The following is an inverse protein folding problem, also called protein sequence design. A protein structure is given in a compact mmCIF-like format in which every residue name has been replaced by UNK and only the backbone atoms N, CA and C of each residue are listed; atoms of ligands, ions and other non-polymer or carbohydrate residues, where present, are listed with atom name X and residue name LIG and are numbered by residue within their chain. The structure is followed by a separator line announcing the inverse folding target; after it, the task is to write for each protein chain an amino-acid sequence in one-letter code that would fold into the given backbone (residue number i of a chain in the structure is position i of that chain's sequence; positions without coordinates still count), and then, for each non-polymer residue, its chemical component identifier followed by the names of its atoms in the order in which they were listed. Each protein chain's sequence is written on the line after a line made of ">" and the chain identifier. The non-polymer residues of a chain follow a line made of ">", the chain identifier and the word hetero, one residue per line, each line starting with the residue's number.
data_IF_732419195831
#
_entry.id   IF_732419195831
#
_cell.length_a   1.000
_cell.length_b   1.000
_cell.length_c   1.000
_cell.angle_alpha   90.00
_cell.angle_beta   90.00
_cell.angle_gamma   90.00
#
_symmetry.space_group_name_H-M   'P 1'
#
loop_
_entity.id
_entity.type
_entity.pdbx_description
1 polymer ?
#
# COMPACT_ATOMS: atom_id res chain seq x y z
N UNK A 1 -6.90 1.81 13.13
CA UNK A 1 -7.19 1.90 12.60
C UNK A 1 -8.55 2.71 11.64
N UNK A 2 -8.68 3.87 11.23
CA UNK A 2 -9.18 4.88 10.49
C UNK A 2 -8.16 4.55 9.36
N UNK A 3 -7.17 5.06 9.55
CA UNK A 3 -6.16 5.25 8.27
C UNK A 3 -6.03 4.32 7.66
N UNK A 4 -5.88 2.88 8.37
CA UNK A 4 -5.79 1.84 7.19
C UNK A 4 -7.01 1.48 6.43
N UNK A 5 -7.97 1.98 7.05
CA UNK A 5 -9.18 1.26 6.30
C UNK A 5 -10.17 2.71 5.57
N UNK A 6 -9.43 4.00 5.78
CA UNK A 6 -9.54 4.98 4.69
C UNK A 6 -8.83 4.65 3.14
N UNK A 7 -9.06 5.76 2.57
CA UNK A 7 -8.83 5.85 0.98
C UNK A 7 -7.05 6.66 1.06
N UNK A 8 -6.54 7.29 2.21
CA UNK A 8 -5.19 6.97 2.45
C UNK A 8 -4.39 6.02 1.97
N UNK A 9 -4.81 4.50 2.66
CA UNK A 9 -4.27 3.77 2.33
C UNK A 9 -4.95 2.82 0.73
N UNK A 10 -3.89 2.81 -0.12
CA UNK A 10 -4.39 2.23 -1.32
C UNK A 10 -4.50 1.11 -0.97
N UNK A 11 -6.06 0.50 -0.98
CA UNK A 11 -6.60 -0.68 -0.86
C UNK A 11 -6.55 -1.94 -1.76
N UNK A 12 -6.70 -1.61 -2.83
CA UNK A 12 -5.88 -2.66 -4.21
C UNK A 12 -4.41 -3.14 -4.00
N UNK A 13 -3.47 -2.15 -3.88
CA UNK A 13 -2.38 -2.17 -3.96
C UNK A 13 -1.37 -1.69 -3.12
N UNK A 14 -1.97 -1.73 -2.27
CA UNK A 14 -0.99 -1.44 -0.65
C UNK A 14 -0.49 -0.07 -0.93
N UNK A 15 0.06 0.29 0.25
CA UNK A 15 1.17 1.50 0.44
C UNK A 15 0.18 2.75 1.17
N UNK A 16 0.46 3.50 1.26
CA UNK A 16 0.03 5.10 2.18
C UNK A 16 0.21 5.86 1.19
N UNK A 17 -0.53 6.87 0.94
CA UNK A 17 -0.55 8.29 0.39
C UNK A 17 -0.02 8.95 1.38
N UNK A 18 0.68 9.89 1.23
CA UNK A 18 1.07 11.26 2.34
C UNK A 18 -0.10 11.87 3.34
N UNK A 19 -0.38 12.27 2.79
CA UNK A 19 -1.41 12.68 3.60
C UNK A 19 -2.78 12.85 2.94
N UNK A 20 -3.88 13.22 4.24
CA UNK A 20 -5.27 12.80 3.58
C UNK A 20 -5.91 14.56 3.80
N UNK A 21 -6.30 15.14 1.90
CA UNK A 21 -7.58 16.76 2.19
C UNK A 21 -8.53 16.53 3.20
N UNK A 22 -9.35 15.74 4.08
CA UNK A 22 -10.42 15.40 4.64
C UNK A 22 -10.08 14.59 5.72
N UNK A 23 -11.07 15.62 6.74
CA UNK A 23 -11.24 14.90 8.28
C UNK A 23 -11.99 13.35 8.29
N UNK A 24 -12.03 12.64 7.40
CA UNK A 24 -12.56 11.38 7.46
C UNK A 24 -11.43 10.27 6.36
N UNK A 25 -10.21 10.96 6.35
CA UNK A 25 -9.29 9.45 5.83
C UNK A 25 -9.56 9.09 4.25
N UNK A 26 -10.57 9.94 3.54
CA UNK A 26 -11.18 9.41 2.24
C UNK A 26 -10.24 9.83 1.42
N UNK A 27 -10.21 11.04 1.39
CA UNK A 27 -9.56 11.84 -0.08
C UNK A 27 -7.92 11.70 -0.01
N UNK A 28 -6.73 11.00 -0.24
CA UNK A 28 -5.84 11.28 -0.14
C UNK A 28 -5.25 12.43 -1.21
N UNK A 29 -4.07 13.08 -0.71
CA UNK A 29 -3.09 13.31 -1.66
C UNK A 29 -2.10 12.53 -2.09
N UNK A 30 -2.40 12.03 -3.21
CA UNK A 30 -2.44 10.66 -3.82
C UNK A 30 -0.21 10.12 -4.15
N UNK A 31 0.41 11.14 -3.93
CA UNK A 31 1.63 11.31 -3.81
C UNK A 31 2.42 9.71 -2.47
N UNK A 32 2.53 9.15 -2.82
CA UNK A 32 3.10 7.85 -1.97
C UNK A 32 4.80 7.97 -1.61
N UNK A 33 5.04 8.67 -0.17
CA UNK A 33 6.70 9.02 0.13
C UNK A 33 7.01 7.32 0.76
N UNK A 34 8.40 6.97 0.55
CA UNK A 34 9.19 6.41 1.19
C UNK A 34 9.62 6.01 2.31
N UNK A 35 9.44 7.38 3.04
CA UNK A 35 9.91 7.93 4.78
C UNK A 35 8.20 7.57 5.15
N UNK A 36 7.59 7.95 4.78
CA UNK A 36 6.13 7.64 5.49
C UNK A 36 5.64 6.06 5.67
N UNK A 37 6.11 5.06 4.38
CA UNK A 37 5.42 4.24 4.35
C UNK A 37 6.09 3.39 5.53
N UNK A 38 7.60 3.65 5.46
CA UNK A 38 8.66 3.18 6.25
C UNK A 38 8.53 3.15 7.66
N UNK A 39 7.92 4.53 7.98
CA UNK A 39 7.48 4.65 9.21
C UNK A 39 6.11 3.44 10.19
N UNK A 40 5.17 3.73 8.53
CA UNK A 40 3.91 3.24 9.07
C UNK A 40 3.81 2.14 9.25
N UNK A 41 4.83 1.45 7.99
CA UNK A 41 5.53 -0.64 8.27
C UNK A 41 5.82 -0.84 9.60
N UNK A 42 6.73 0.33 10.28
CA UNK A 42 7.29 0.11 11.54
C UNK A 42 6.19 -0.09 12.62
N UNK A 43 5.43 1.07 12.62
CA UNK A 43 4.32 1.43 13.55
C UNK A 43 2.97 0.17 13.46
N UNK A 44 2.90 -0.73 12.31
CA UNK A 44 1.72 -1.45 12.17
C UNK A 44 2.36 -2.80 12.47
N UNK A 45 3.76 -2.89 12.14
CA UNK A 45 4.39 -4.20 13.21
C UNK A 45 4.44 -4.34 14.40
N UNK A 46 4.83 -3.29 14.84
CA UNK A 46 4.50 -2.98 16.54
C UNK A 46 2.98 -3.10 17.41
N UNK A 47 2.43 -2.57 16.35
CA UNK A 47 0.79 -2.64 16.62
C UNK A 47 0.46 -4.11 16.70
N UNK A 48 0.84 -4.38 15.90
CA UNK A 48 0.94 -6.08 15.20
C UNK A 48 1.60 -7.20 17.14
N UNK A 49 2.25 -6.92 17.58
CA UNK A 49 2.84 -7.19 17.83
C UNK A 49 1.51 -7.38 20.04
N UNK A 50 1.38 -6.21 19.74
CA UNK A 50 0.42 -6.10 20.98
C UNK A 50 -1.43 -6.36 20.90
N UNK A 51 -1.85 -5.98 19.73
CA UNK A 51 -2.45 -6.38 19.64
C UNK A 51 -3.64 -7.04 18.59
N UNK A 52 -2.65 -8.21 18.24
CA UNK A 52 -2.86 -9.41 17.28
C UNK A 52 -3.86 -9.07 15.73
N UNK A 53 -4.39 -7.67 15.48
CA UNK A 53 -5.80 -7.55 14.62
C UNK A 53 -4.68 -8.12 12.88
N UNK A 54 -5.61 -8.79 12.31
CA UNK A 54 -5.70 -9.44 11.22
C UNK A 54 -5.54 -8.20 10.52
N UNK A 55 -5.82 -6.98 10.24
CA UNK A 55 -6.08 -5.91 9.60
C UNK A 55 -4.25 -5.14 10.12
N UNK A 56 -3.95 -5.32 11.03
CA UNK A 56 -2.25 -4.93 10.67
C UNK A 56 -1.32 -5.63 10.35
N UNK A 57 -1.75 -6.72 10.41
CA UNK A 57 -1.00 -8.35 9.28
C UNK A 57 -1.07 -7.57 8.16
N UNK A 58 -2.14 -7.50 7.42
CA UNK A 58 -2.31 -7.30 6.13
C UNK A 58 -1.56 -6.21 5.61
N UNK A 59 -1.74 -4.80 6.19
CA UNK A 59 -1.46 -3.89 6.55
C UNK A 59 0.42 -4.04 5.76
N UNK A 60 1.03 -4.47 6.97
CA UNK A 60 2.46 -4.92 6.89
C UNK A 60 2.69 -5.70 5.64
N UNK A 61 1.97 -6.62 5.37
CA UNK A 61 2.29 -7.45 3.75
C UNK A 61 2.09 -6.41 2.75
N UNK A 62 0.64 -6.11 2.78
CA UNK A 62 0.56 -5.64 1.47
C UNK A 62 1.74 -4.19 1.07
N UNK A 63 1.83 -3.11 2.41
CA UNK A 63 3.00 -2.07 2.50
C UNK A 63 4.10 -2.64 2.05
N UNK A 64 4.82 -4.21 2.28
CA UNK A 64 5.91 -4.61 1.87
C UNK A 64 5.89 -5.20 0.49
N UNK A 65 4.58 -5.72 0.04
CA UNK A 65 4.79 -5.88 -1.29
C UNK A 65 4.68 -4.86 -2.35
N UNK A 66 4.22 -3.86 -2.25
CA UNK A 66 4.05 -3.01 -2.60
C UNK A 66 5.20 -1.96 -3.12
N UNK A 67 6.16 -2.13 -1.72
CA UNK A 67 7.60 -1.95 -2.07
C UNK A 67 8.60 -2.65 -2.61
N UNK A 68 8.13 -4.07 -2.90
CA UNK A 68 8.96 -4.51 -3.47
C UNK A 68 8.76 -4.60 -5.10
N UNK A 69 7.47 -4.13 -5.25
CA UNK A 69 6.40 -4.20 -7.08
C UNK A 69 7.09 -2.71 -7.64
N UNK A 70 6.93 -1.56 -6.55
CA UNK A 70 6.62 -0.12 -6.86
C UNK A 70 8.25 0.35 -6.86
N UNK A 71 8.82 -0.02 -5.67
CA UNK A 71 10.09 0.84 -5.01
C UNK A 71 11.29 0.41 -5.18
N UNK A 72 11.30 -0.49 -5.28
CA UNK A 72 12.39 -1.51 -5.74
C UNK A 72 13.15 -1.60 -6.37
N UNK A 73 14.77 -1.17 -6.52
CA UNK A 73 15.70 -0.90 -7.46
C UNK A 73 16.10 -2.09 -7.63
N UNK A 74 16.61 -2.62 -8.99
CA UNK A 74 17.26 -4.08 -9.23
C UNK A 74 18.45 -4.16 -8.08
N UNK A 75 19.61 -2.76 -7.78
CA UNK A 75 20.37 -2.98 -6.90
C UNK A 75 20.23 -3.24 -5.07
N UNK A 76 18.69 -3.33 -4.99
CA UNK A 76 18.21 -3.62 -4.03
C UNK A 76 17.90 -1.95 -2.68
N UNK A 77 18.49 -0.42 -3.44
CA UNK A 77 17.53 0.47 -2.68
C UNK A 77 16.46 0.89 -2.87
N UNK A 78 15.38 1.55 -2.28
CA UNK A 78 14.29 1.66 -2.78
C UNK A 78 13.95 3.40 -3.09
N UNK A 79 13.49 3.74 -4.00
CA UNK A 79 13.20 5.04 -5.05
C UNK A 79 12.44 6.15 -3.35
N UNK A 80 12.38 6.95 -3.96
CA UNK A 80 12.00 8.22 -2.60
C UNK A 80 10.75 8.61 -2.66
N UNK A 81 10.08 8.59 -4.27
CA UNK A 81 8.50 8.69 -3.89
C UNK A 81 7.93 8.13 -5.50
N UNK A 82 6.28 7.87 -5.19
CA UNK A 82 5.51 7.95 -6.66
C UNK A 82 5.02 9.16 -6.85
N UNK A 83 4.68 10.00 -7.75
CA UNK A 83 3.89 10.94 -7.71
C UNK A 83 2.38 10.91 -7.61
N UNK A 84 1.87 11.92 -7.29
CA UNK A 84 0.42 11.78 -7.00
C UNK A 84 -0.59 11.66 -8.95
N UNK A 85 0.11 12.13 -9.45
CA UNK A 85 -0.39 12.50 -10.93
C UNK A 85 0.23 10.98 -12.04
N UNK A 86 -0.81 11.19 -12.41
CA UNK A 86 -0.78 10.64 -13.96
C UNK A 86 -1.31 11.12 -15.09
N UNK A 87 -0.61 11.34 -15.86
CA UNK A 87 -1.49 12.14 -17.61
C UNK A 87 -2.04 13.37 -16.68
N UNK A 88 -1.06 14.26 -15.79
CA UNK A 88 -1.74 15.46 -15.59
C UNK A 88 -3.10 15.28 -14.41
N UNK A 89 -3.14 14.50 -13.94
CA UNK A 89 -4.92 14.14 -13.73
C UNK A 89 -4.20 13.36 -12.24
N UNK A 90 -4.52 14.24 -11.30
CA UNK A 90 -4.02 13.41 -9.81
C UNK A 90 -5.07 11.92 -9.39
N UNK A 91 -4.61 11.25 -8.81
CA UNK A 91 -5.28 9.74 -8.74
C UNK A 91 -5.48 9.56 -9.75
N UNK A 92 -5.65 9.64 -10.40
CA UNK A 92 -5.92 8.79 -11.98
C UNK A 92 -5.65 7.50 -12.15
N UNK A 93 -4.56 7.40 -11.54
CA UNK A 93 -3.80 5.86 -11.46
C UNK A 93 -4.39 5.02 -10.30
N UNK A 94 -4.70 5.73 -9.49
CA UNK A 94 -5.61 4.92 -8.04
C UNK A 94 -6.80 4.76 -7.55
N UNK A 95 -7.71 5.76 -8.44
CA UNK A 95 -9.29 6.10 -8.54
C UNK A 95 -9.84 4.70 -9.96
N UNK A 96 -11.04 4.35 -9.29
CA UNK A 96 -11.94 3.65 -10.43
C UNK A 96 -13.31 4.34 -10.67
N UNK A 97 -13.70 4.21 -11.98
CA UNK A 97 -15.40 4.45 -12.07
C UNK A 97 -16.03 3.33 -12.42
N UNK A 98 -17.34 3.29 -12.11
CA UNK A 98 -18.03 2.17 -11.94
C UNK A 98 -17.98 1.13 -13.36
N UNK A 99 -17.83 1.72 -14.64
CA UNK A 99 -17.39 0.86 -15.35
C UNK A 99 -16.47 0.14 -15.50
N UNK A 100 -15.00 0.70 -15.39
CA UNK A 100 -14.02 -0.13 -15.44
C UNK A 100 -14.52 -1.24 -14.50
N UNK A 101 -15.01 -0.91 -13.04
CA UNK A 101 -14.69 -2.01 -11.85
C UNK A 101 -15.62 -3.11 -12.34
N UNK A 102 -16.76 -2.87 -13.34
CA UNK A 102 -18.11 -3.62 -13.57
C UNK A 102 -17.64 -4.75 -15.21
N UNK A 103 -16.41 -3.92 -16.02
CA UNK A 103 -16.16 -4.83 -16.88
C UNK A 103 -14.46 -5.73 -16.56
N UNK A 104 -14.38 -5.24 -14.99
CA UNK A 104 -13.16 -6.25 -14.55
C UNK A 104 -14.01 -7.39 -13.87
N UNK A 105 -14.68 -7.16 -13.24
CA UNK A 105 -15.15 -7.81 -12.17
C UNK A 105 -16.38 -8.84 -11.80
N UNK A 106 -17.09 -8.50 -13.26
CA UNK A 106 -18.51 -8.83 -13.84
C UNK A 106 -19.66 -9.01 -12.46
N UNK A 107 -19.57 -10.55 -12.16
CA UNK A 107 -20.74 -11.40 -11.10
C UNK A 107 -20.36 -10.34 -9.79
N UNK A 108 -19.17 -10.17 -9.27
CA UNK A 108 -18.30 -10.25 -8.13
C UNK A 108 -18.51 -8.39 -7.84
N UNK A 109 -18.74 -7.95 -9.43
CA UNK A 109 -18.69 -6.31 -9.19
C UNK A 109 -19.57 -6.14 -7.25
N UNK A 110 -20.79 -6.44 -7.27
CA UNK A 110 -22.06 -5.92 -6.34
C UNK A 110 -21.47 -6.00 -4.51
N UNK A 111 -21.02 -7.07 -4.69
CA UNK A 111 -20.00 -7.48 -2.97
C UNK A 111 -18.84 -6.97 -3.14
N UNK A 112 -17.95 -6.63 -4.17
CA UNK A 112 -16.43 -5.93 -4.27
C UNK A 112 -16.66 -4.43 -4.33
N UNK A 113 -18.07 -3.60 -4.52
CA UNK A 113 -18.61 -2.39 -4.80
C UNK A 113 -19.11 -2.07 -3.11
N UNK A 114 -19.85 -3.08 -2.58
CA UNK A 114 -20.57 -2.83 -1.02
C UNK A 114 -19.14 -3.31 0.04
N UNK A 115 -18.04 -3.94 -0.57
CA UNK A 115 -16.67 -4.08 0.44
C UNK A 115 -15.97 -2.68 0.34
N UNK A 116 -15.50 -2.25 -0.66
CA UNK A 116 -14.83 -1.38 -0.59
C UNK A 116 -15.48 0.12 -1.06
N UNK A 117 -17.14 0.08 -0.78
CA UNK A 117 -17.86 1.29 -0.65
C UNK A 117 -18.00 2.27 -2.14
N UNK A 118 -17.85 1.62 -3.14
CA UNK A 118 -17.84 2.07 -4.21
C UNK A 118 -19.40 2.84 -4.82
N UNK A 119 -19.75 3.41 -3.33
CA UNK A 119 -21.09 4.21 -3.42
C UNK A 119 -21.28 5.73 -3.27
N UNK A 120 -22.06 6.53 -2.52
CA UNK A 120 -21.88 7.78 -1.96
C UNK A 120 -20.37 8.19 -1.18
N UNK A 121 -19.94 7.16 -0.48
CA UNK A 121 -19.04 7.28 0.65
C UNK A 121 -18.03 7.21 0.41
N UNK A 122 -17.47 6.67 -0.85
CA UNK A 122 -16.20 6.65 -1.79
C UNK A 122 -16.37 6.97 -2.91
N UNK A 123 -17.10 7.72 -3.66
CA UNK A 123 -17.26 8.80 -4.56
C UNK A 123 -16.30 9.92 -4.12
N UNK A 124 -15.60 10.31 -4.87
CA UNK A 124 -14.92 11.73 -5.30
C UNK A 124 -15.25 12.23 -6.10
N UNK A 125 -15.09 12.79 -7.24
CA UNK A 125 -15.29 13.72 -8.40
C UNK A 125 -15.63 12.82 -9.83
N UNK A 126 -15.85 13.44 -10.68
CA UNK A 126 -15.93 13.61 -12.40
C UNK A 126 -16.52 11.83 -11.97
N UNK A 127 -17.45 11.27 -11.35
CA UNK A 127 -17.78 9.65 -11.30
C UNK A 127 -16.46 8.74 -10.72
N UNK A 128 -15.54 9.09 -10.48
CA UNK A 128 -14.66 8.65 -9.87
C UNK A 128 -14.68 8.07 -8.71
N UNK A 129 -14.21 6.83 -8.20
CA UNK A 129 -14.38 6.42 -6.61
C UNK A 129 -13.18 6.26 -6.16
N UNK A 130 -13.02 6.36 -4.92
CA UNK A 130 -11.47 6.08 -3.87
C UNK A 130 -11.87 4.60 -3.26
N UNK A 131 -11.26 3.57 -3.33
CA UNK A 131 -11.62 2.25 -2.75
C UNK A 131 -11.38 2.71 -1.01
N UNK A 132 -12.48 2.07 0.02
CA UNK A 132 -11.92 2.38 1.01
C UNK A 132 -13.28 1.72 2.16
N UNK A 133 -12.41 1.27 3.02
CA UNK A 133 -13.72 0.48 4.27
C UNK A 133 -14.20 0.79 5.02
N UNK A 134 -15.02 0.23 5.77
CA UNK A 134 -15.46 0.87 6.90
C UNK A 134 -16.01 -0.37 8.06
N UNK A 135 -15.53 -1.69 7.94
CA UNK A 135 -15.60 -2.92 8.34
C UNK A 135 -14.68 -3.64 8.89
N UNK A 136 -14.39 -4.81 9.35
CA UNK A 136 -13.18 -5.60 9.09
C UNK A 136 -13.65 -6.78 8.20
N UNK A 137 -12.58 -7.93 7.82
CA UNK A 137 -12.64 -8.78 6.80
C UNK A 137 -13.78 -9.84 7.50
N UNK A 138 -13.90 -10.04 9.09
CA UNK A 138 -14.72 -11.09 9.48
C UNK A 138 -15.99 -10.36 9.41
N UNK A 139 -16.38 -8.88 9.74
CA UNK A 139 -17.39 -8.37 9.38
C UNK A 139 -18.01 -8.51 8.43
N UNK A 140 -17.49 -8.56 7.50
CA UNK A 140 -18.00 -8.36 5.83
C UNK A 140 -18.16 -10.04 5.38
N UNK A 141 -17.24 -10.99 5.94
CA UNK A 141 -17.14 -12.66 5.74
C UNK A 141 -18.47 -12.46 6.28
N UNK A 142 -19.33 -12.68 7.68
CA UNK A 142 -20.21 -12.63 8.21
C UNK A 142 -21.44 -12.59 7.78
N UNK A 143 -21.30 -11.09 7.07
CA UNK A 143 -22.70 -10.10 6.42
C UNK A 143 -22.86 -11.40 5.03
N UNK A 144 -22.17 -11.80 4.14
CA UNK A 144 -21.94 -12.20 3.42
C UNK A 144 -22.31 -13.89 2.79
N UNK A 145 -22.38 -14.54 4.68
CA UNK A 145 -22.40 -16.12 5.01
C UNK A 145 -21.25 -16.89 4.69
N UNK A 146 -20.26 -16.27 4.83
CA UNK A 146 -18.78 -16.54 4.25
C UNK A 146 -17.74 -17.29 5.08
N UNK A 147 -17.17 -17.86 5.56
CA UNK A 147 -15.90 -18.12 6.19
C UNK A 147 -14.86 -17.09 6.45
N UNK A 148 -14.00 -16.70 7.20
CA UNK A 148 -13.21 -15.43 6.99
C UNK A 148 -11.95 -16.17 5.64
N UNK A 149 -11.40 -17.45 5.73
CA UNK A 149 -10.72 -18.01 4.78
C UNK A 149 -11.52 -18.07 3.08
N UNK A 150 -12.42 -18.20 3.18
CA UNK A 150 -13.39 -17.70 1.77
C UNK A 150 -13.08 -16.70 1.44
N UNK A 151 -13.63 -15.75 2.61
CA UNK A 151 -13.54 -14.35 2.26
C UNK A 151 -12.17 -14.03 1.59
N UNK A 152 -11.16 -14.19 2.44
CA UNK A 152 -9.61 -13.71 2.26
C UNK A 152 -9.37 -14.42 1.11
N UNK A 153 -9.66 -15.58 0.33
CA UNK A 153 -9.46 -16.09 -0.80
C UNK A 153 -10.04 -14.96 -1.71
N UNK A 154 -11.08 -14.80 -1.53
CA UNK A 154 -11.70 -14.33 -3.12
C UNK A 154 -11.15 -12.96 -3.28
N UNK A 155 -11.12 -11.77 -2.07
CA UNK A 155 -10.57 -10.96 -1.74
C UNK A 155 -9.45 -10.94 -2.64
N UNK A 156 -8.60 -11.56 -2.19
CA UNK A 156 -6.80 -11.91 -3.04
C UNK A 156 -7.28 -12.13 -4.59
N UNK A 157 -7.79 -12.91 -4.66
CA UNK A 157 -8.03 -12.95 -6.35
C UNK A 157 -8.47 -11.52 -7.01
N UNK A 158 -9.85 -11.08 -6.45
CA UNK A 158 -10.24 -9.19 -6.78
C UNK A 158 -8.68 -8.52 -6.76
N UNK A 159 -8.05 -8.45 -5.71
CA UNK A 159 -7.08 -7.42 -5.53
C UNK A 159 -5.62 -7.55 -6.70
N UNK A 160 -5.88 -9.02 -6.93
CA UNK A 160 -4.68 -9.30 -8.61
C UNK A 160 -5.73 -8.74 -9.54
N UNK A 161 -6.86 -9.04 -9.88
CA UNK A 161 -7.56 -8.77 -11.07
C UNK A 161 -7.56 -7.19 -11.02
N UNK A 162 -7.45 -6.19 -10.19
CA UNK A 162 -7.71 -4.91 -10.24
C UNK A 162 -6.44 -4.39 -10.01
N UNK A 163 -5.09 -5.23 -9.72
CA UNK A 163 -3.80 -4.64 -9.80
C UNK A 163 -3.32 -5.25 -11.11
N UNK A 164 -3.76 -6.07 -12.29
CA UNK A 164 -4.04 -6.67 -13.17
C UNK A 164 -3.62 -5.22 -14.48
N UNK A 165 -5.39 -5.02 -14.21
CA UNK A 165 -6.26 -4.03 -14.94
C UNK A 165 -5.18 -2.87 -14.29
N UNK A 166 -5.21 -2.06 -13.18
CA UNK A 166 -4.71 -0.81 -13.17
C UNK A 166 -2.67 -1.05 -14.06
N UNK A 167 -2.35 -2.47 -14.02
CA UNK A 167 -1.12 -1.81 -14.32
C UNK A 167 -1.29 -1.67 -16.24
N UNK A 168 -2.06 -1.25 -16.89
CA UNK A 168 -2.17 -1.01 -18.13
C UNK A 168 -2.36 0.59 -18.26
N UNK A 169 -2.75 0.70 -17.02
CA UNK A 169 -2.73 2.45 -17.21
C UNK A 169 -1.64 3.12 -16.98
N UNK A 170 -1.52 4.14 -17.33
CA UNK A 170 -0.35 5.08 -17.48
C UNK A 170 0.35 5.19 -15.59
N UNK A 171 1.63 5.31 -15.36
CA UNK A 171 1.98 4.97 -13.91
C UNK A 171 1.98 6.35 -13.72
N UNK A 172 2.15 6.98 -12.64
CA UNK A 172 2.48 8.07 -11.73
C UNK A 172 4.20 8.21 -12.49
N UNK A 173 4.49 9.69 -12.43
CA UNK A 173 5.92 9.46 -11.92
C UNK A 173 6.86 9.12 -11.01
N UNK A 174 8.32 8.62 -10.85
CA UNK A 174 8.62 8.02 -10.05
C UNK A 174 9.85 9.15 -9.77
N UNK A 175 10.03 9.51 -8.64
CA UNK A 175 11.44 10.49 -8.32
C UNK A 175 12.19 9.01 -7.56
N UNK A 176 12.87 8.79 -8.76
CA UNK A 176 14.24 7.74 -9.01
C UNK A 176 15.59 7.98 -7.74
N UNK A 177 15.29 8.84 -6.99
CA UNK A 177 16.70 9.26 -6.20
C UNK A 177 16.24 8.54 -5.10
N UNK A 178 17.18 7.85 -4.64
CA UNK A 178 18.14 6.63 -3.06
C UNK A 178 18.02 7.31 -2.02
N UNK A 179 18.00 8.26 -1.40
CA UNK A 179 17.93 8.95 -0.08
C UNK A 179 18.14 7.98 0.99
N UNK A 180 19.64 8.21 1.68
CA UNK A 180 20.07 7.19 2.22
C UNK A 180 19.13 6.97 3.77
N UNK A 181 18.83 8.35 4.17
CA UNK A 181 17.91 8.55 5.44
C UNK A 181 16.35 7.70 5.27
N UNK A 182 15.90 7.96 3.94
CA UNK A 182 14.91 7.22 3.71
C UNK A 182 14.84 5.48 3.49
N UNK A 183 15.79 5.13 3.19
CA UNK A 183 16.05 3.92 2.92
C UNK A 183 16.53 3.23 4.55
N UNK A 184 17.36 4.05 5.19
CA UNK A 184 17.11 3.32 6.87
C UNK A 184 16.32 3.46 7.67
N UNK A 185 15.28 4.38 7.57
CA UNK A 185 13.91 4.13 7.94
C UNK A 185 13.24 3.01 7.21
N UNK A 186 12.99 2.71 6.18
CA UNK A 186 12.32 1.31 5.68
C UNK A 186 12.85 0.11 6.15
N UNK A 187 14.84 0.39 6.29
CA UNK A 187 15.23 -1.08 6.73
C UNK A 187 14.72 -1.09 7.88
N UNK A 188 14.50 -0.22 9.07
CA UNK A 188 14.15 -0.04 10.40
C UNK A 188 12.39 -0.96 10.39
N UNK A 189 11.84 -0.41 9.14
CA UNK A 189 10.21 -0.74 9.24
C UNK A 189 10.64 -2.04 8.93
N UNK A 190 11.05 -2.95 8.37
CA UNK A 190 11.71 -4.47 7.17
C UNK A 190 11.63 -4.74 8.74
N UNK A 191 12.71 -4.29 9.41
CA UNK A 191 13.11 -5.57 10.59
C UNK A 191 12.58 -5.27 11.85
N UNK A 192 10.81 -4.37 11.91
CA UNK A 192 10.03 -4.51 13.02
C UNK A 192 9.18 -5.54 12.46
N UNK A 193 8.95 -5.77 11.26
CA UNK A 193 8.15 -6.73 10.44
C UNK A 193 8.43 -8.10 10.52
N UNK A 194 9.94 -8.08 10.35
CA UNK A 194 10.53 -9.49 10.34
C UNK A 194 10.35 -9.90 11.93
N UNK A 195 10.71 -9.09 12.97
CA UNK A 195 10.44 -9.26 14.34
C UNK A 195 9.22 -9.56 14.90
N UNK A 196 8.13 -9.14 14.16
CA UNK A 196 6.67 -9.05 14.31
C UNK A 196 6.09 -11.09 13.75
N UNK A 197 6.44 -11.03 12.68
CA UNK A 197 6.18 -12.19 11.78
C UNK A 197 6.67 -13.35 11.74
N UNK A 198 8.04 -13.32 11.47
CA UNK A 198 9.31 -14.08 11.39
C UNK A 198 9.27 -14.70 10.16
N UNK A 199 9.04 -13.77 9.32
CA UNK A 199 9.29 -13.58 7.72
C UNK A 199 10.86 -13.83 7.62
N UNK A 200 11.60 -14.55 6.77
CA UNK A 200 12.66 -14.25 6.63
C UNK A 200 12.93 -13.44 4.92
N UNK A 201 11.65 -13.29 4.32
CA UNK A 201 12.01 -12.67 3.07
C UNK A 201 12.17 -10.87 3.48
N UNK A 202 11.58 -10.22 4.79
CA UNK A 202 11.42 -9.40 5.51
C UNK A 202 12.66 -8.84 5.46
N UNK A 203 13.37 -10.00 6.52
CA UNK A 203 15.07 -9.53 6.62
C UNK A 203 15.98 -9.36 5.95
N UNK A 204 15.70 -10.61 4.65
CA UNK A 204 16.41 -10.34 3.59
C UNK A 204 16.63 -9.03 2.33
N UNK A 205 15.47 -8.10 2.59
CA UNK A 205 14.64 -7.11 1.80
C UNK A 205 15.64 -6.23 2.66
N UNK A 206 15.87 -6.21 4.18
CA UNK A 206 16.05 -5.44 5.08
C UNK A 206 18.09 -5.18 4.99
N UNK A 207 18.43 -6.51 4.84
CA UNK A 207 20.14 -6.78 4.46
C UNK A 207 20.61 -6.24 3.32
N UNK A 208 19.66 -6.59 2.06
CA UNK A 208 19.87 -6.31 1.05
C UNK A 208 20.09 -4.78 0.84
N UNK A 209 19.07 -3.76 1.08
CA UNK A 209 19.14 -2.46 1.74
C UNK A 209 20.24 -1.75 1.78
N UNK A 210 20.69 -2.60 3.36
CA UNK A 210 21.67 -2.22 4.28
C UNK A 210 22.58 -2.11 3.54
N UNK A 211 23.03 -3.37 2.68
CA UNK A 211 24.17 -3.61 1.94
C UNK A 211 24.31 -2.64 0.67
N UNK A 212 23.21 -2.16 0.11
CA UNK A 212 23.47 -1.12 -0.91
C UNK A 212 23.79 0.05 0.09
N UNK A 213 23.06 0.54 1.12
CA UNK A 213 23.62 1.65 1.53
C UNK A 213 24.94 2.05 1.92
N UNK A 214 25.66 0.70 2.26
CA UNK A 214 27.40 0.66 2.99
C UNK A 214 28.09 0.67 1.22
N UNK A 215 27.73 0.35 0.45
CA UNK A 215 28.26 0.09 -1.02
C UNK A 215 28.40 0.75 -1.32
N UNK A 216 27.18 1.99 -1.34
CA UNK A 216 27.20 3.27 -2.54
C UNK A 216 26.82 4.78 -1.47
N UNK A 217 26.25 4.08 -0.26
CA UNK A 217 26.33 6.18 0.49
C UNK A 217 26.89 6.08 1.48
N UNK A 218 28.46 5.09 1.45
CA UNK A 218 29.84 5.68 2.50
C UNK A 218 30.44 6.19 1.86
N UNK A 219 31.18 7.00 1.81
CA UNK A 219 32.57 7.38 0.72
C UNK A 219 33.72 7.08 2.00
N UNK A 220 35.18 7.02 1.29
CA UNK A 220 36.25 6.13 1.61
C UNK A 220 36.83 6.82 2.89
N UNK A 221 36.19 8.28 3.63
CA UNK A 221 36.76 8.59 4.95
C UNK A 221 35.17 8.52 5.61
N UNK A 222 34.32 7.36 5.43
CA UNK A 222 33.42 7.07 6.59
C UNK A 222 31.91 7.72 6.37
N UNK A 223 31.69 9.02 5.60
CA UNK A 223 30.59 9.85 5.57
C UNK A 223 29.57 9.59 4.59
N UNK A 224 28.36 9.48 5.44
CA UNK A 224 27.12 9.23 4.36
C UNK A 224 27.22 10.31 3.22
N UNK A 225 26.53 10.09 2.39
CA UNK A 225 25.66 10.71 1.39
C UNK A 225 24.16 11.13 1.55
N UNK A 226 23.58 11.56 1.12
CA UNK A 226 22.58 12.23 2.13
C UNK A 226 21.35 11.07 0.86
#
# INVERSE_FOLDING_TARGET
>A
DKIALGGIYDQVGGGFSRYSVDMLWKVPHFEKMLYDNGQLLSLYSEAYKYFKKPLYKRIVYQTIAWLQREMLTKDGAFYSALDADSEGDEGKFYCWNKEDMLNVLGDDYNWVSDFYNLNQRGYWEEEKYIPLRTESDLSFAKKMNWSLEEFELKISKINQQLLDERSHRIRPGTDDKCLTSWNAITIKGLCDAYSAFGEEEFLHLAIKNARWIVQRQITNDGKLFR
#
